data_IF_162623756351
#
_entry.id   IF_162623756351
#
_cell.length_a   1.000
_cell.length_b   1.000
_cell.length_c   1.000
_cell.angle_alpha   90.00
_cell.angle_beta   90.00
_cell.angle_gamma   90.00
#
_symmetry.space_group_name_H-M   'P 1'
#
loop_
_entity.id
_entity.type
_entity.pdbx_description
1 polymer ?
#
# COMPACT_ATOMS: atom_id res chain seq x y z
N UNK A 1 33.77 3.46 3.89
CA UNK A 1 32.90 2.88 2.42
C UNK A 1 32.51 1.95 2.26
N UNK A 2 31.40 1.36 1.68
CA UNK A 2 31.09 -0.13 1.57
C UNK A 2 30.89 -0.47 0.32
N UNK A 3 31.11 -1.44 -0.53
CA UNK A 3 31.39 -1.98 -1.30
C UNK A 3 29.67 -1.91 -2.52
N UNK A 4 29.96 -1.00 -3.24
CA UNK A 4 28.77 -0.85 -4.37
C UNK A 4 28.77 -2.36 -5.45
N UNK A 5 27.86 -2.92 -5.08
CA UNK A 5 27.13 -4.02 -6.34
C UNK A 5 27.33 -3.58 -7.65
N UNK A 6 27.75 -4.64 -8.60
CA UNK A 6 27.33 -4.44 -9.99
C UNK A 6 25.85 -4.25 -10.28
N UNK A 7 25.97 -3.69 -11.11
CA UNK A 7 24.46 -3.87 -11.70
C UNK A 7 24.47 -4.97 -12.68
N UNK A 8 22.96 -6.13 -12.32
CA UNK A 8 23.55 -7.02 -13.22
C UNK A 8 22.52 -7.22 -14.49
N UNK A 9 22.70 -7.67 -15.40
CA UNK A 9 21.63 -7.88 -17.12
C UNK A 9 21.22 -9.30 -17.13
N UNK A 10 21.13 -9.90 -15.96
CA UNK A 10 20.13 -10.92 -16.09
C UNK A 10 20.18 -11.75 -14.45
N UNK A 11 18.91 -12.46 -14.24
CA UNK A 11 18.47 -13.09 -13.12
C UNK A 11 19.95 -14.32 -12.61
N UNK A 12 20.41 -14.94 -13.68
CA UNK A 12 21.66 -15.93 -13.61
C UNK A 12 22.77 -15.26 -13.20
N UNK A 13 23.25 -13.92 -12.74
CA UNK A 13 23.86 -13.38 -12.49
C UNK A 13 24.56 -13.35 -10.97
N UNK A 14 23.18 -13.55 -10.64
CA UNK A 14 22.64 -13.00 -9.17
C UNK A 14 22.18 -14.00 -8.32
N UNK A 15 22.95 -13.61 -6.91
CA UNK A 15 22.42 -14.92 -6.09
C UNK A 15 20.89 -15.61 -6.22
N UNK A 16 21.09 -17.06 -6.11
CA UNK A 16 19.56 -17.26 -5.48
C UNK A 16 19.19 -16.67 -4.04
N UNK A 17 18.59 -16.18 -3.30
CA UNK A 17 18.18 -15.99 -2.10
C UNK A 17 16.88 -16.58 -1.83
N UNK A 18 16.63 -17.39 -0.33
CA UNK A 18 15.61 -17.63 0.09
C UNK A 18 14.67 -17.16 1.09
N UNK A 19 13.60 -16.97 1.05
CA UNK A 19 12.25 -16.09 1.80
C UNK A 19 13.42 -15.34 2.95
N UNK A 20 13.91 -16.46 4.16
CA UNK A 20 14.33 -16.63 5.33
C UNK A 20 15.38 -15.11 5.19
N UNK A 21 16.53 -14.79 4.07
CA UNK A 21 17.25 -14.13 4.04
C UNK A 21 16.67 -12.64 4.03
N UNK A 22 15.55 -12.47 3.15
CA UNK A 22 14.53 -11.18 3.73
C UNK A 22 13.71 -11.03 4.45
N UNK A 23 13.52 -11.77 5.53
CA UNK A 23 12.81 -12.03 6.40
C UNK A 23 13.45 -10.27 7.73
N UNK A 24 12.37 -10.05 8.24
CA UNK A 24 12.24 -8.76 8.84
C UNK A 24 11.70 -9.11 10.25
N UNK A 25 11.57 -8.20 11.21
CA UNK A 25 10.87 -8.11 12.18
C UNK A 25 11.19 -6.65 12.77
N UNK A 26 10.07 -5.92 13.30
CA UNK A 26 9.89 -4.56 13.63
C UNK A 26 9.11 -4.58 14.54
N UNK A 27 8.78 -3.64 15.70
CA UNK A 27 8.14 -3.19 16.73
C UNK A 27 7.60 -2.02 17.08
N UNK A 28 6.52 -1.43 17.05
CA UNK A 28 6.04 -0.02 17.27
C UNK A 28 5.50 -0.51 18.29
N UNK A 29 6.54 0.64 18.87
CA UNK A 29 6.55 0.15 20.72
C UNK A 29 5.15 1.88 21.32
N UNK A 30 3.97 0.98 21.15
CA UNK A 30 2.86 1.79 21.61
C UNK A 30 2.98 1.62 23.36
N UNK A 31 3.73 0.94 23.72
CA UNK A 31 3.61 1.37 25.28
C UNK A 31 4.70 2.25 25.87
N UNK A 32 5.48 2.17 25.11
CA UNK A 32 6.03 4.14 25.97
C UNK A 32 5.28 4.83 24.89
N UNK A 33 4.92 6.16 26.09
CA UNK A 33 3.99 6.94 25.84
C UNK A 33 5.01 8.15 24.81
N UNK A 34 6.11 8.15 24.70
CA UNK A 34 6.97 9.37 23.64
C UNK A 34 6.57 8.85 22.60
N UNK A 35 6.99 7.50 22.33
CA UNK A 35 6.31 6.85 20.88
C UNK A 35 5.39 6.29 20.64
N UNK A 36 4.35 6.56 21.49
CA UNK A 36 3.03 6.45 21.02
C UNK A 36 2.21 7.52 20.49
N UNK A 37 2.31 8.57 20.83
CA UNK A 37 1.92 9.85 20.04
C UNK A 37 1.71 10.02 18.84
N UNK A 38 3.17 9.66 18.10
CA UNK A 38 2.92 9.64 16.93
C UNK A 38 1.89 8.63 15.91
N UNK A 39 1.15 7.48 16.89
CA UNK A 39 0.34 6.62 16.31
C UNK A 39 -0.98 6.85 16.83
N UNK A 40 -1.13 8.06 17.44
CA UNK A 40 -2.56 8.12 18.45
C UNK A 40 -3.24 9.52 17.24
N UNK A 41 -4.19 8.91 16.91
CA UNK A 41 -5.21 10.08 16.75
C UNK A 41 -5.51 10.53 17.42
N UNK A 42 -6.52 12.04 17.77
CA UNK A 42 -7.29 13.40 18.68
C UNK A 42 -8.07 12.25 19.57
N UNK A 43 -8.71 11.09 19.16
CA UNK A 43 -9.32 10.52 20.31
C UNK A 43 -8.71 9.05 20.61
N UNK A 44 -7.52 8.94 20.96
CA UNK A 44 -6.95 7.64 21.62
C UNK A 44 -6.87 6.45 20.53
N UNK A 45 -7.44 6.22 19.27
CA UNK A 45 -7.59 5.80 18.06
C UNK A 45 -6.11 5.68 17.89
N UNK A 46 -5.98 4.05 17.08
CA UNK A 46 -4.69 4.12 16.35
C UNK A 46 -5.07 5.06 15.01
N UNK A 47 -3.94 5.69 14.00
CA UNK A 47 -3.72 7.01 12.80
C UNK A 47 -3.38 5.35 12.20
N UNK A 48 -4.24 4.84 11.76
CA UNK A 48 -4.26 4.12 10.71
C UNK A 48 -2.85 4.33 9.20
N UNK A 49 -3.57 5.39 8.55
CA UNK A 49 -2.27 6.31 7.61
C UNK A 49 -0.51 6.06 8.06
N UNK A 50 -0.19 6.30 9.39
CA UNK A 50 1.09 6.02 10.13
C UNK A 50 1.45 4.25 10.02
N UNK A 51 0.46 3.38 10.27
CA UNK A 51 0.96 2.31 9.97
C UNK A 51 0.69 1.72 8.59
N UNK A 52 0.07 2.16 7.42
CA UNK A 52 0.54 2.38 6.31
C UNK A 52 2.05 2.81 5.76
N UNK A 53 2.57 3.54 6.29
CA UNK A 53 4.23 4.47 6.00
C UNK A 53 4.89 3.42 6.89
N UNK A 54 4.52 3.10 8.03
CA UNK A 54 5.61 1.66 8.31
C UNK A 54 5.36 0.38 7.96
N UNK A 55 4.36 -0.12 7.22
CA UNK A 55 4.43 -0.78 6.27
C UNK A 55 5.48 -0.57 4.54
N UNK A 56 5.57 -0.12 4.41
CA UNK A 56 5.62 0.76 3.57
C UNK A 56 7.26 0.99 3.13
N UNK A 57 7.79 1.49 4.92
CA UNK A 57 9.19 1.56 5.03
C UNK A 57 9.80 0.25 5.71
N UNK A 58 8.97 -0.39 6.13
CA UNK A 58 9.27 -2.15 6.32
C UNK A 58 9.36 -3.11 5.08
N UNK A 59 8.52 -2.75 4.11
CA UNK A 59 8.81 -3.33 2.81
C UNK A 59 9.88 -2.85 1.81
N UNK A 60 10.32 -1.93 1.84
CA UNK A 60 11.59 -1.21 1.65
C UNK A 60 12.99 -1.77 1.98
N UNK A 61 12.79 -2.17 3.21
CA UNK A 61 13.97 -3.12 3.82
C UNK A 61 14.34 -3.92 3.65
N UNK A 62 13.05 -4.79 3.43
CA UNK A 62 12.92 -6.14 3.24
C UNK A 62 13.66 -6.35 1.71
N UNK A 63 13.12 -5.60 0.31
CA UNK A 63 13.59 -5.19 -0.83
C UNK A 63 15.05 -5.66 -0.72
N UNK A 64 15.81 -4.32 0.61
CA UNK A 64 17.20 -4.11 0.23
C UNK A 64 17.94 -5.66 0.94
N UNK A 65 17.06 -6.09 1.58
CA UNK A 65 17.80 -7.18 2.27
C UNK A 65 17.81 -8.35 1.19
N UNK A 66 16.94 -8.68 0.70
CA UNK A 66 16.54 -9.34 -0.35
C UNK A 66 17.94 -9.82 -1.26
N UNK A 67 17.91 -8.42 -2.03
CA UNK A 67 19.07 -7.72 -3.31
C UNK A 67 20.43 -7.76 -2.71
N UNK A 68 20.57 -8.59 -1.03
CA UNK A 68 22.08 -8.29 -0.67
C UNK A 68 22.92 -9.81 -1.51
N UNK A 69 23.86 -9.33 -1.64
CA UNK A 69 24.89 -10.11 -2.42
C UNK A 69 25.85 -10.84 -0.96
N UNK A 70 25.52 -12.58 -0.46
CA UNK A 70 26.64 -12.78 0.09
C UNK A 70 27.92 -12.87 0.03
N UNK A 71 28.58 -12.72 -1.25
CA UNK A 71 29.37 -12.24 -1.62
C UNK A 71 30.48 -10.84 -1.25
N UNK A 72 29.83 -10.21 -1.29
CA UNK A 72 30.17 -8.88 -1.02
C UNK A 72 30.42 -8.18 0.58
N UNK A 73 29.93 -9.44 1.64
CA UNK A 73 29.91 -9.04 2.92
C UNK A 73 28.57 -7.78 3.36
N UNK A 74 28.55 -7.46 5.08
CA UNK A 74 27.46 -6.53 5.24
C UNK A 74 27.75 -5.00 4.54
N UNK A 75 28.96 -5.23 4.51
CA UNK A 75 28.72 -2.97 4.27
C UNK A 75 28.94 -3.03 2.35
N UNK A 76 27.97 -3.88 2.10
CA UNK A 76 27.51 -4.01 0.24
C UNK A 76 26.48 -2.52 0.30
N UNK A 77 26.75 -1.93 -0.62
CA UNK A 77 25.51 -1.12 -1.26
C UNK A 77 24.84 -1.50 -2.31
N UNK A 78 23.23 -1.25 -2.16
CA UNK A 78 22.92 -1.24 -3.66
C UNK A 78 22.37 -0.77 -4.52
N UNK A 79 22.72 -0.83 -5.68
CA UNK A 79 23.43 0.07 -6.56
C UNK A 79 21.49 0.05 -7.18
N UNK A 80 20.36 -0.29 -7.09
CA UNK A 80 18.85 -0.17 -7.12
C UNK A 80 18.25 0.28 -6.26
N UNK A 81 17.34 1.58 -6.74
CA UNK A 81 15.90 2.03 -6.08
C UNK A 81 14.73 0.52 -5.84
N UNK A 82 14.51 0.53 -4.78
CA UNK A 82 13.38 0.13 -4.44
C UNK A 82 12.24 1.52 -4.42
N UNK A 83 10.93 0.84 -5.37
CA UNK A 83 10.01 1.96 -5.17
C UNK A 83 7.97 1.27 -4.88
N UNK A 84 7.75 1.73 -4.11
CA UNK A 84 6.01 0.77 -3.79
C UNK A 84 5.51 1.33 -5.32
N UNK A 85 5.36 -0.02 -6.05
CA UNK A 85 4.18 0.27 -7.53
C UNK A 85 2.86 0.11 -7.13
N UNK A 86 2.64 -1.31 -5.94
CA UNK A 86 1.34 -1.51 -5.86
C UNK A 86 1.20 -2.00 -4.45
N UNK A 87 0.00 -2.08 -3.88
CA UNK A 87 -0.30 -2.47 -2.42
C UNK A 87 -1.90 -3.00 -2.90
N UNK A 88 -1.81 -4.57 -2.44
CA UNK A 88 -3.26 -5.10 -2.58
C UNK A 88 -4.01 -4.35 -1.64
N UNK A 89 -5.52 -4.76 -1.92
CA UNK A 89 -6.57 -4.72 -0.69
C UNK A 89 -6.21 -5.05 0.73
N UNK A 90 -5.96 -4.46 1.31
CA UNK A 90 -5.68 -4.57 3.17
C UNK A 90 -7.40 -4.52 3.57
N UNK A 91 -7.52 -5.84 4.22
CA UNK A 91 -8.95 -5.95 4.80
C UNK A 91 -8.27 -6.38 6.45
N UNK A 92 -8.98 -5.80 7.28
CA UNK A 92 -9.09 -6.19 9.01
C UNK A 92 -10.34 -6.97 8.39
N UNK A 93 -10.10 -8.41 8.94
CA UNK A 93 -10.97 -9.32 8.87
C UNK A 93 -12.28 -9.20 10.00
N UNK A 94 -13.46 -9.06 9.74
CA UNK A 94 -14.49 -9.27 10.80
C UNK A 94 -13.71 -9.85 12.26
N UNK A 95 -13.53 -10.90 12.31
CA UNK A 95 -12.79 -11.94 12.92
C UNK A 95 -11.24 -11.06 13.49
N UNK A 96 -10.61 -10.47 13.21
CA UNK A 96 -9.21 -9.99 13.69
C UNK A 96 -9.75 -8.76 14.71
N UNK A 97 -9.04 -8.80 15.88
CA UNK A 97 -8.86 -8.42 17.01
C UNK A 97 -8.75 -6.51 16.86
N UNK A 98 -9.72 -5.62 17.35
CA UNK A 98 -9.19 -4.49 17.26
C UNK A 98 -8.32 -3.95 17.60
N UNK A 99 -6.93 -3.08 17.29
CA UNK A 99 -5.51 -3.25 17.49
C UNK A 99 -6.25 -2.02 18.57
N UNK A 100 -5.39 -2.09 20.02
CA UNK A 100 -5.38 -1.98 21.26
C UNK A 100 -4.42 -0.43 21.07
N UNK A 101 -4.66 1.24 20.95
CA UNK A 101 -3.34 2.04 21.44
C UNK A 101 -2.40 1.99 22.49
N UNK A 102 -2.56 1.05 23.55
CA UNK A 102 -1.87 1.03 24.36
C UNK A 102 -0.40 -0.07 24.47
N UNK A 103 -0.71 -1.38 23.62
CA UNK A 103 -0.06 -2.39 23.60
C UNK A 103 0.61 -2.04 22.20
N UNK A 104 2.21 -2.90 22.60
CA UNK A 104 2.93 -2.84 21.23
C UNK A 104 2.26 -3.38 19.97
N UNK A 105 2.77 -3.12 19.32
CA UNK A 105 2.81 -4.13 18.04
C UNK A 105 3.72 -4.53 17.17
N UNK A 106 3.91 -5.67 16.47
CA UNK A 106 4.39 -6.42 16.07
C UNK A 106 4.49 -6.51 14.48
N UNK A 107 5.50 -6.51 13.88
CA UNK A 107 5.76 -6.35 12.38
C UNK A 107 6.49 -7.36 11.72
N UNK A 108 6.03 -8.36 11.10
CA UNK A 108 7.21 -8.87 10.26
C UNK A 108 7.02 -9.15 9.03
N UNK A 109 7.70 -9.38 7.74
CA UNK A 109 7.85 -9.64 6.79
C UNK A 109 8.73 -10.43 6.05
N UNK A 110 8.56 -10.67 4.89
CA UNK A 110 9.20 -11.42 3.92
C UNK A 110 9.19 -11.09 2.53
N UNK A 111 10.24 -11.12 1.66
CA UNK A 111 9.68 -11.40 -0.22
C UNK A 111 8.93 -13.07 -0.48
N UNK A 112 7.68 -12.98 -0.73
CA UNK A 112 7.07 -14.17 -1.02
C UNK A 112 7.14 -14.43 -2.51
N UNK A 113 7.23 -13.94 -3.55
CA UNK A 113 7.47 -13.56 -4.67
C UNK A 113 8.23 -12.53 -5.48
N UNK A 114 9.04 -13.58 -6.65
CA UNK A 114 9.90 -12.05 -7.21
C UNK A 114 9.69 -12.63 -9.20
N UNK A 115 9.57 -11.66 -9.59
CA UNK A 115 9.21 -11.04 -10.88
C UNK A 115 10.98 -10.97 -11.52
N UNK A 116 11.13 -9.93 -13.01
CA UNK A 116 12.57 -9.66 -13.17
C UNK A 116 12.73 -8.77 -12.67
N UNK A 117 12.44 -7.80 -12.56
CA UNK A 117 12.43 -6.18 -11.54
C UNK A 117 11.64 -6.25 -10.75
N UNK A 118 10.79 -6.90 -9.98
CA UNK A 118 9.93 -6.64 -8.89
C UNK A 118 9.42 -7.56 -8.05
N UNK A 119 9.47 -7.83 -6.95
CA UNK A 119 8.87 -8.33 -5.58
C UNK A 119 8.01 -8.15 -4.86
N UNK A 120 7.23 -9.33 -4.46
CA UNK A 120 5.72 -9.00 -3.59
C UNK A 120 6.48 -9.41 -2.47
N UNK A 121 6.35 -8.21 -1.22
CA UNK A 121 6.52 -8.50 0.30
C UNK A 121 5.21 -8.43 1.17
N UNK A 122 5.06 -9.92 0.98
CA UNK A 122 4.18 -10.45 2.67
C UNK A 122 4.47 -9.55 3.50
N UNK A 123 3.84 -8.44 4.08
CA UNK A 123 3.66 -8.22 6.06
C UNK A 123 2.60 -8.42 6.70
N UNK A 124 3.02 -8.94 7.78
CA UNK A 124 1.95 -9.19 8.73
C UNK A 124 1.83 -8.21 9.80
N UNK A 125 0.68 -8.20 10.77
CA UNK A 125 0.83 -7.53 11.74
C UNK A 125 0.19 -7.74 12.87
N UNK A 126 0.98 -7.91 14.26
CA UNK A 126 0.51 -9.25 15.31
C UNK A 126 0.20 -8.55 16.63
N UNK A 127 -0.66 -8.83 17.43
CA UNK A 127 -0.65 -7.56 18.65
C UNK A 127 -0.94 -8.48 19.76
N UNK A 128 -0.87 -8.50 20.94
CA UNK A 128 -1.15 -9.12 21.87
C UNK A 128 -2.57 -8.81 22.53
N UNK A 129 -3.62 -9.89 22.31
CA UNK A 129 -5.30 -9.77 23.02
C UNK A 129 -5.60 -11.07 23.87
N UNK A 130 -5.98 -10.37 25.35
CA UNK A 130 -6.12 -11.65 25.90
C UNK A 130 -4.70 -12.26 26.73
N UNK A 131 -3.84 -11.85 26.61
CA UNK A 131 -2.18 -12.70 26.62
C UNK A 131 -2.04 -13.22 25.39
N UNK A 132 -2.31 -13.56 24.13
CA UNK A 132 -2.29 -14.18 22.76
C UNK A 132 -1.83 -13.62 21.74
N UNK A 133 -1.32 -13.96 21.34
CA UNK A 133 -0.39 -12.99 20.04
C UNK A 133 -1.21 -13.22 18.87
N UNK A 134 -1.86 -12.01 18.28
CA UNK A 134 -3.10 -12.67 17.38
C UNK A 134 -2.21 -11.50 15.72
N UNK A 135 -2.54 -12.28 14.88
CA UNK A 135 -2.75 -11.87 13.73
C UNK A 135 -3.82 -10.84 13.53
N UNK A 136 -3.61 -9.29 13.00
CA UNK A 136 -4.29 -8.45 12.91
C UNK A 136 -4.68 -8.22 11.32
N UNK A 137 -3.81 -7.80 10.87
CA UNK A 137 -3.69 -7.19 9.51
C UNK A 137 -2.63 -8.39 8.64
N UNK A 138 -2.51 -8.46 7.42
CA UNK A 138 -1.93 -9.23 6.62
C UNK A 138 -1.31 -8.02 5.18
N UNK A 139 -0.77 -7.56 4.99
CA UNK A 139 -0.36 -6.51 3.89
C UNK A 139 0.48 -7.24 2.48
N UNK A 140 0.32 -7.29 1.49
CA UNK A 140 0.91 -7.63 0.24
C UNK A 140 1.47 -5.96 -0.73
N UNK A 141 2.40 -5.95 -0.63
CA UNK A 141 3.22 -4.92 -1.67
C UNK A 141 4.14 -5.04 -2.64
N UNK A 142 3.97 -4.53 -3.58
CA UNK A 142 4.49 -4.91 -4.58
C UNK A 142 5.55 -4.02 -5.02
N UNK A 143 6.93 -4.16 -4.68
CA UNK A 143 8.06 -2.99 -5.01
C UNK A 143 8.72 -3.20 -6.16
N UNK A 144 9.36 -2.46 -6.94
CA UNK A 144 9.96 -2.36 -8.41
C UNK A 144 11.35 -1.55 -8.20
N UNK A 145 12.25 -2.33 -8.68
CA UNK A 145 13.28 -1.85 -8.38
C UNK A 145 13.65 -1.22 -9.93
N UNK A 146 14.50 -0.15 -9.52
CA UNK A 146 14.90 0.69 -10.36
C UNK A 146 16.44 1.09 -10.71
N UNK A 147 17.13 1.32 -11.56
CA UNK A 147 18.30 1.57 -11.39
C UNK A 147 18.26 3.52 -11.42
N UNK A 148 18.69 4.06 -10.59
CA UNK A 148 18.81 5.31 -10.08
C UNK A 148 19.13 6.57 -10.89
N UNK A 149 20.28 5.91 -12.23
CA UNK A 149 20.99 6.98 -12.75
C UNK A 149 19.65 7.01 -14.32
N UNK A 150 19.37 5.76 -14.44
CA UNK A 150 18.78 5.75 -15.88
C UNK A 150 17.19 5.85 -15.87
N UNK A 151 16.84 5.19 -14.72
CA UNK A 151 15.17 4.99 -14.25
C UNK A 151 14.36 3.70 -14.80
N UNK A 152 15.95 2.96 -15.86
CA UNK A 152 15.07 2.08 -16.13
C UNK A 152 14.75 0.96 -14.98
N UNK A 153 13.95 0.00 -15.50
CA UNK A 153 13.89 -1.16 -14.47
C UNK A 153 15.60 -2.19 -14.40
N UNK A 154 15.49 -2.29 -13.14
CA UNK A 154 16.60 -3.37 -12.68
C UNK A 154 16.04 -4.56 -12.31
N UNK A 155 17.34 -5.55 -12.47
CA UNK A 155 16.94 -6.82 -12.18
C UNK A 155 17.44 -7.64 -10.38
N UNK A 156 16.27 -8.17 -10.11
CA UNK A 156 16.49 -8.44 -8.44
C UNK A 156 16.85 -10.27 -8.50
N UNK A 157 17.47 -10.11 -7.80
CA UNK A 157 18.01 -11.42 -7.25
C UNK A 157 16.79 -12.38 -6.77
N UNK A 158 16.65 -13.61 -7.75
CA UNK A 158 15.84 -14.66 -7.85
C UNK A 158 15.66 -15.35 -6.38
N UNK A 159 14.09 -15.86 -6.15
CA UNK A 159 13.83 -16.31 -5.03
C UNK A 159 13.98 -17.56 -4.85
N UNK A 160 14.41 -18.44 -4.04
CA UNK A 160 14.43 -20.09 -3.82
C UNK A 160 13.70 -20.29 -2.31
N UNK A 161 12.09 -20.95 -2.63
CA UNK A 161 11.70 -21.57 -1.33
C UNK A 161 11.91 -22.51 -1.43
N UNK A 162 12.11 -22.95 -0.05
CA UNK A 162 12.43 -24.34 0.46
C UNK A 162 11.74 -25.18 1.19
N UNK A 163 10.51 -24.61 1.93
CA UNK A 163 9.40 -25.09 2.75
C UNK A 163 8.23 -25.26 2.22
N UNK A 164 7.68 -26.21 2.46
CA UNK A 164 6.29 -26.35 2.10
C UNK A 164 5.49 -24.60 2.08
N UNK A 165 5.91 -24.27 3.02
CA UNK A 165 4.92 -23.41 3.00
C UNK A 165 5.43 -21.93 2.53
N UNK A 166 6.78 -22.08 1.70
CA UNK A 166 7.58 -20.86 1.24
C UNK A 166 7.06 -21.28 -0.54
N UNK A 167 6.88 -22.23 -0.53
CA UNK A 167 6.48 -22.96 -1.91
C UNK A 167 5.11 -22.66 -2.30
N UNK A 168 4.45 -22.96 -1.13
CA UNK A 168 2.76 -22.15 -1.48
C UNK A 168 2.39 -20.44 -1.12
N UNK A 169 3.55 -20.10 -0.42
CA UNK A 169 3.40 -18.46 -0.18
C UNK A 169 3.61 -17.88 -1.99
N UNK A 170 4.75 -18.87 -2.63
CA UNK A 170 5.41 -18.36 -3.92
C UNK A 170 4.55 -18.65 -5.22
N UNK A 171 3.26 -19.78 -5.10
CA UNK A 171 2.45 -19.99 -5.38
C UNK A 171 1.52 -19.01 -6.07
N UNK A 172 1.09 -18.75 -4.59
CA UNK A 172 0.08 -17.38 -4.18
C UNK A 172 0.22 -16.47 -5.00
N UNK A 173 1.89 -16.09 -5.34
CA UNK A 173 1.97 -14.55 -5.54
C UNK A 173 1.89 -14.96 -7.16
N UNK A 174 2.26 -16.26 -8.13
CA UNK A 174 2.11 -16.59 -8.98
C UNK A 174 0.94 -16.11 -9.62
N UNK A 175 -0.05 -16.76 -8.61
CA UNK A 175 -1.93 -16.20 -8.89
C UNK A 175 -1.88 -15.19 -8.67
N UNK A 176 -1.29 -14.28 -7.50
CA UNK A 176 -1.82 -12.88 -7.10
C UNK A 176 -1.22 -12.01 -8.71
N UNK A 177 0.14 -12.01 -9.13
CA UNK A 177 0.72 -11.37 -10.85
C UNK A 177 -0.73 -11.73 -11.38
N UNK A 178 -1.01 -13.13 -11.55
CA UNK A 178 -2.25 -13.54 -12.92
C UNK A 178 -3.54 -12.69 -12.64
N UNK A 179 -3.87 -12.31 -11.19
CA UNK A 179 -5.15 -11.73 -10.90
C UNK A 179 -4.82 -10.11 -11.40
N UNK A 180 -3.92 -9.54 -11.13
CA UNK A 180 -2.80 -8.31 -11.27
C UNK A 180 -3.23 -7.54 -12.44
N UNK A 181 -2.97 -8.58 -13.30
CA UNK A 181 -2.69 -9.10 -14.87
C UNK A 181 -4.46 -8.43 -15.63
N UNK A 182 -5.19 -9.50 -15.05
CA UNK A 182 -6.36 -9.72 -15.65
C UNK A 182 -7.34 -8.56 -15.15
N UNK A 183 -7.19 -7.70 -14.03
CA UNK A 183 -7.75 -6.09 -13.58
C UNK A 183 -7.68 -5.15 -14.24
N UNK A 184 -6.16 -5.37 -14.77
CA UNK A 184 -5.24 -4.23 -15.57
C UNK A 184 -6.08 -4.62 -17.02
N UNK A 185 -6.79 -5.57 -17.56
CA UNK A 185 -7.16 -5.85 -18.75
C UNK A 185 -8.95 -5.62 -18.75
N UNK A 186 -9.32 -5.85 -17.41
CA UNK A 186 -10.51 -5.47 -17.08
C UNK A 186 -10.91 -3.85 -17.09
N UNK A 187 -9.89 -2.85 -17.30
CA UNK A 187 -10.57 -1.31 -16.93
C UNK A 187 -11.51 -1.06 -18.18
N UNK A 188 -12.83 -0.22 -17.57
CA UNK A 188 -13.25 0.42 -18.20
C UNK A 188 -13.20 1.42 -19.07
N UNK A 189 -11.01 1.75 -19.24
CA UNK A 189 -10.95 2.38 -20.62
C UNK A 189 -10.65 1.32 -21.89
N UNK A 190 -10.63 -0.24 -21.41
CA UNK A 190 -10.80 -1.44 -22.49
C UNK A 190 -11.74 -1.86 -22.61
N UNK A 191 -12.76 -2.11 -21.67
CA UNK A 191 -13.88 -3.51 -21.49
C UNK A 191 -15.16 -2.39 -21.39
N UNK A 192 -16.14 -2.41 -22.29
CA UNK A 192 -17.70 -1.61 -21.81
C UNK A 192 -18.36 -2.12 -19.87
N UNK A 193 -18.92 -1.68 -19.59
CA UNK A 193 -19.92 -2.06 -18.55
C UNK A 193 -20.83 -3.05 -18.87
N UNK A 194 -20.65 -4.23 -17.89
CA UNK A 194 -21.59 -5.65 -17.77
C UNK A 194 -23.12 -5.12 -17.74
N UNK A 195 -23.67 -6.22 -17.91
CA UNK A 195 -25.14 -5.76 -18.07
C UNK A 195 -25.62 -5.24 -16.82
N UNK A 196 -25.09 -6.16 -15.58
CA UNK A 196 -25.54 -5.72 -14.35
C UNK A 196 -25.14 -4.06 -13.76
N UNK A 197 -23.69 -3.73 -14.36
CA UNK A 197 -23.08 -2.53 -14.21
C UNK A 197 -24.08 -1.52 -14.81
N UNK A 198 -24.70 -2.07 -16.33
CA UNK A 198 -25.57 -0.78 -16.89
C UNK A 198 -26.74 -0.69 -16.03
N UNK A 199 -27.30 -1.56 -15.23
CA UNK A 199 -28.86 -1.62 -14.92
C UNK A 199 -28.73 -0.60 -13.48
N UNK A 200 -27.46 -0.94 -12.85
CA UNK A 200 -27.13 -0.18 -11.59
C UNK A 200 -26.83 1.23 -11.93
N UNK A 201 -26.27 1.74 -13.07
CA UNK A 201 -26.20 3.17 -13.83
C UNK A 201 -27.71 3.39 -14.17
N UNK A 202 -28.30 2.75 -14.36
CA UNK A 202 -29.70 3.40 -15.21
C UNK A 202 -30.64 3.65 -14.04
N UNK A 203 -30.39 3.10 -12.84
CA UNK A 203 -31.32 3.00 -11.74
C UNK A 203 -31.04 4.24 -10.95
N UNK A 204 -29.38 4.05 -10.78
CA UNK A 204 -29.04 5.50 -10.24
C UNK A 204 -29.92 7.17 -10.72
N UNK A 205 -29.25 6.84 -12.25
CA UNK A 205 -29.98 7.38 -13.38
C UNK A 205 -31.60 7.80 -12.88
N UNK A 206 -32.83 6.87 -13.09
CA UNK A 206 -34.04 6.94 -12.60
C UNK A 206 -34.24 7.91 -11.15
N UNK A 207 -33.39 7.32 -10.17
CA UNK A 207 -33.42 7.73 -8.90
C UNK A 207 -33.32 9.45 -8.98
N UNK A 208 -32.44 9.37 -10.01
CA UNK A 208 -32.08 11.37 -9.90
C UNK A 208 -33.33 11.87 -10.84
N UNK A 209 -34.16 11.63 -11.40
CA UNK A 209 -34.64 11.60 -12.63
C UNK A 209 -36.46 12.38 -12.09
N UNK A 210 -36.76 13.56 -12.68
CA UNK A 210 -37.88 14.09 -11.64
C UNK A 210 -39.07 13.34 -12.91
N UNK A 211 -39.85 12.44 -12.46
CA UNK A 211 -40.63 12.03 -13.59
C UNK A 211 -42.34 12.86 -14.01
N UNK A 212 -41.86 13.54 -12.44
CA UNK A 212 -43.11 14.57 -13.03
C UNK A 212 -43.05 15.75 -13.76
N UNK A 213 -42.05 15.90 -14.18
CA UNK A 213 -41.34 17.34 -15.08
C UNK A 213 -41.56 16.96 -16.44
N UNK A 214 -41.36 15.84 -16.73
CA UNK A 214 -41.36 15.00 -18.10
C UNK A 214 -40.23 15.35 -19.29
N UNK A 215 -39.59 15.51 -18.54
CA UNK A 215 -37.75 16.33 -19.08
C UNK A 215 -36.93 15.57 -18.45
N UNK A 216 -35.83 14.95 -19.06
CA UNK A 216 -34.37 14.53 -18.39
C UNK A 216 -33.89 14.88 -18.04
N UNK A 217 -34.16 16.82 -17.88
CA UNK A 217 -33.01 17.88 -17.50
C UNK A 217 -32.95 18.39 -16.06
N UNK A 218 -34.87 17.79 -15.67
CA UNK A 218 -34.83 18.49 -14.20
C UNK A 218 -34.44 17.20 -13.49
N UNK A 219 -33.37 17.39 -12.48
CA UNK A 219 -32.59 16.60 -11.63
C UNK A 219 -32.95 16.54 -10.32
N UNK A 220 -33.73 15.74 -9.43
CA UNK A 220 -34.04 15.70 -8.01
C UNK A 220 -32.66 14.73 -7.31
N UNK A 221 -32.62 15.25 -6.23
CA UNK A 221 -31.73 14.64 -5.60
C UNK A 221 -32.43 13.79 -4.52
N UNK A 222 -32.26 11.94 -4.26
CA UNK A 222 -32.71 11.49 -3.44
C UNK A 222 -32.48 11.27 -2.18
N UNK A 223 -33.48 11.21 -1.46
CA UNK A 223 -33.37 11.33 0.33
C UNK A 223 -32.03 10.57 0.75
N UNK A 224 -31.53 11.15 1.26
CA UNK A 224 -30.43 10.75 2.08
C UNK A 224 -29.21 10.78 1.65
N UNK A 225 -29.04 11.57 0.55
CA UNK A 225 -27.77 11.72 -0.40
C UNK A 225 -27.84 13.10 -0.70
N UNK A 226 -26.00 13.34 -1.39
CA UNK A 226 -25.62 14.49 -1.44
C UNK A 226 -24.88 14.44 -3.00
N UNK A 227 -24.92 15.27 -3.36
CA UNK A 227 -24.23 15.39 -5.21
C UNK A 227 -22.78 15.33 -5.00
N UNK A 228 -22.16 14.51 -5.83
CA UNK A 228 -20.82 13.93 -5.21
C UNK A 228 -20.09 15.21 -5.77
N UNK A 229 -20.22 16.42 -6.53
CA UNK A 229 -19.45 17.39 -6.43
C UNK A 229 -19.48 18.14 -5.20
N UNK A 230 -20.73 17.83 -4.11
CA UNK A 230 -20.25 19.02 -2.95
C UNK A 230 -19.70 18.22 -1.86
N UNK A 231 -19.47 16.76 -2.10
CA UNK A 231 -18.47 16.03 -1.36
C UNK A 231 -16.81 15.77 -1.66
N UNK A 232 -16.79 17.10 -2.44
CA UNK A 232 -14.99 17.16 -2.53
C UNK A 232 -14.52 18.20 -2.16
N UNK A 233 -13.42 16.96 -1.44
CA UNK A 233 -12.19 17.87 -0.43
C UNK A 233 -10.99 17.51 -0.73
N UNK A 234 -10.03 18.79 -0.96
CA UNK A 234 -8.65 19.09 -1.92
C UNK A 234 -8.23 19.48 -0.68
N UNK A 235 -6.46 19.01 -1.09
CA UNK A 235 -5.38 19.67 -0.31
C UNK A 235 -4.07 19.67 -1.34
N UNK A 236 -3.48 20.47 -0.99
CA UNK A 236 -1.92 20.97 -1.70
C UNK A 236 -0.96 21.01 -0.62
N UNK A 237 0.16 19.54 -0.68
CA UNK A 237 1.53 19.72 -0.02
C UNK A 237 2.56 19.77 -1.00
N UNK A 238 3.12 20.65 -0.32
CA UNK A 238 4.81 20.96 -0.69
C UNK A 238 5.42 19.31 -0.43
N UNK A 239 6.42 18.65 -1.26
CA UNK A 239 7.34 17.71 -1.01
C UNK A 239 8.32 18.28 -0.31
N UNK A 240 8.65 17.80 0.89
CA UNK A 240 9.76 17.81 1.48
C UNK A 240 10.89 17.32 1.40
N UNK A 241 12.44 17.68 1.70
CA UNK A 241 13.41 16.46 1.52
C UNK A 241 13.28 15.57 2.96
N UNK A 242 12.35 15.93 3.69
CA UNK A 242 11.79 14.83 4.68
C UNK A 242 11.30 13.50 4.60
N UNK A 243 10.35 13.68 3.69
CA UNK A 243 9.46 12.19 3.17
C UNK A 243 9.92 11.70 1.91
N UNK A 244 11.40 11.93 1.97
CA UNK A 244 12.34 11.16 0.81
C UNK A 244 12.49 9.89 1.15
N UNK A 245 13.06 8.92 0.10
CA UNK A 245 13.50 7.58 0.06
C UNK A 245 15.32 7.67 -0.19
N UNK A 246 15.94 7.07 0.08
CA UNK A 246 17.38 7.05 0.15
C UNK A 246 17.78 7.39 -1.21
N UNK A 247 16.73 7.30 -2.19
CA UNK A 247 17.06 7.91 -3.93
C UNK A 247 16.01 9.48 -4.08
N UNK A 248 16.21 10.41 -2.99
CA UNK A 248 15.52 11.58 -3.17
C UNK A 248 13.93 11.26 -3.76
N UNK A 249 13.65 10.73 -3.97
CA UNK A 249 11.81 10.44 -4.26
C UNK A 249 10.84 9.99 -3.49
N UNK A 250 9.61 11.20 -3.12
CA UNK A 250 8.78 11.11 -1.91
C UNK A 250 8.37 9.52 -1.72
N UNK A 251 8.63 9.26 -0.27
CA UNK A 251 8.23 8.29 0.22
C UNK A 251 6.51 7.34 -0.19
N UNK A 252 6.34 6.17 -0.75
CA UNK A 252 4.98 5.85 -1.26
C UNK A 252 3.71 5.61 0.09
N UNK A 253 4.67 5.33 1.24
CA UNK A 253 3.68 5.32 3.04
C UNK A 253 3.45 6.60 2.93
N UNK A 254 4.08 8.00 2.78
CA UNK A 254 3.93 9.09 3.29
C UNK A 254 2.56 9.12 2.19
N UNK A 255 2.52 9.06 0.69
CA UNK A 255 1.55 9.23 -0.16
C UNK A 255 0.14 8.74 0.58
N UNK A 256 0.16 7.63 1.17
CA UNK A 256 -0.57 6.67 1.45
C UNK A 256 -0.75 7.59 2.55
N UNK A 257 -0.48 7.79 3.58
CA UNK A 257 -0.69 8.66 5.24
C UNK A 257 -1.71 9.51 4.53
N UNK A 258 -1.01 10.42 3.80
CA UNK A 258 -1.84 11.41 3.17
C UNK A 258 -3.33 11.42 2.59
N UNK A 259 -3.27 10.92 1.63
CA UNK A 259 -4.37 10.28 0.93
C UNK A 259 -5.68 9.83 1.81
N UNK A 260 -4.92 9.29 2.80
CA UNK A 260 -5.97 8.56 3.79
C UNK A 260 -6.59 9.28 4.86
N UNK A 261 -5.68 10.14 5.37
CA UNK A 261 -6.10 11.54 6.59
C UNK A 261 -6.91 12.00 5.71
N UNK A 262 -6.93 12.39 4.21
CA UNK A 262 -8.10 13.12 3.39
C UNK A 262 -8.98 12.89 3.36
N UNK A 263 -9.17 11.58 3.27
CA UNK A 263 -10.23 10.11 3.12
C UNK A 263 -11.49 10.14 4.15
N UNK A 264 -10.57 10.18 5.55
CA UNK A 264 -10.94 9.73 6.79
C UNK A 264 -11.60 11.52 6.73
N UNK A 265 -10.94 12.53 6.70
CA UNK A 265 -11.76 13.77 6.65
C UNK A 265 -12.70 14.01 5.92
N UNK A 266 -12.58 13.67 4.72
CA UNK A 266 -14.37 13.74 3.57
C UNK A 266 -15.43 12.97 3.80
N UNK A 267 -15.35 11.66 4.79
CA UNK A 267 -16.00 10.71 5.36
C UNK A 267 -16.33 11.46 6.83
N UNK A 268 -15.92 12.42 7.42
CA UNK A 268 -16.17 12.99 8.55
C UNK A 268 -17.36 14.03 8.19
N UNK A 269 -16.76 15.18 7.26
CA UNK A 269 -17.46 16.33 6.61
C UNK A 269 -18.65 15.65 6.12
N UNK A 270 -19.04 14.25 5.42
CA UNK A 270 -19.98 13.89 4.69
C UNK A 270 -20.97 13.32 6.36
N UNK A 271 -20.25 12.35 6.50
CA UNK A 271 -21.79 12.05 7.51
C UNK A 271 -21.70 12.66 8.64
N UNK A 272 -21.26 14.15 9.05
CA UNK A 272 -21.23 14.97 10.17
C UNK A 272 -20.91 13.97 11.19
N UNK A 273 -19.81 12.87 11.02
CA UNK A 273 -19.32 12.38 12.13
C UNK A 273 -18.54 11.69 12.14
N UNK A 274 -17.88 11.54 13.41
CA UNK A 274 -16.42 10.68 13.45
C UNK A 274 -15.78 9.48 13.39
N UNK A 275 -15.40 9.26 11.88
CA UNK A 275 -15.67 7.67 11.63
C UNK A 275 -14.61 7.15 12.34
N UNK A 276 -14.89 5.70 12.34
CA UNK A 276 -14.35 5.04 13.26
C UNK A 276 -13.01 4.44 12.02
N UNK A 277 -11.71 3.55 12.69
CA UNK A 277 -10.89 3.16 12.01
C UNK A 277 -11.60 2.53 10.54
N UNK A 278 -10.64 2.59 9.59
CA UNK A 278 -11.08 1.95 7.96
C UNK A 278 -11.03 0.58 8.13
N UNK A 279 -11.99 -0.42 7.58
CA UNK A 279 -12.27 -1.41 7.65
C UNK A 279 -11.15 -2.13 6.31
N UNK A 280 -11.35 -1.47 5.36
CA UNK A 280 -10.69 -2.11 3.93
C UNK A 280 -9.90 -0.37 3.13
N UNK A 281 -9.12 -1.05 2.63
CA UNK A 281 -8.38 -0.21 2.32
C UNK A 281 -8.11 -1.18 0.71
N UNK A 282 -9.10 -0.25 -0.42
CA UNK A 282 -8.37 -1.20 -1.72
C UNK A 282 -7.47 -0.95 -2.31
N UNK A 283 -7.33 -1.58 -3.63
CA UNK A 283 -5.88 -1.92 -4.38
C UNK A 283 -5.07 -0.27 -4.64
N UNK A 284 -4.19 -0.06 -4.20
CA UNK A 284 -3.55 1.60 -4.31
C UNK A 284 -2.45 0.86 -5.10
N UNK A 285 -2.46 1.88 -6.39
CA UNK A 285 -1.06 1.87 -7.48
C UNK A 285 -0.27 2.91 -8.01
N UNK A 286 0.77 2.76 -7.76
CA UNK A 286 2.04 4.11 -8.15
C UNK A 286 1.69 4.54 -9.35
N UNK A 287 1.60 5.01 -10.17
CA UNK A 287 1.99 5.16 -11.53
C UNK A 287 2.92 5.89 -12.01
N UNK A 288 3.72 6.89 -11.03
CA UNK A 288 4.59 7.55 -11.07
C UNK A 288 5.35 8.06 -9.93
N UNK A 289 6.65 8.18 -10.11
CA UNK A 289 7.60 8.33 -9.04
C UNK A 289 7.03 10.44 -8.91
N UNK A 290 7.38 10.61 -7.23
CA UNK A 290 7.31 12.00 -6.90
C UNK A 290 8.35 12.43 -6.53
N UNK A 291 9.31 13.81 -7.14
CA UNK A 291 10.00 14.07 -6.58
C UNK A 291 10.07 15.22 -5.52
N UNK A 292 11.18 15.31 -4.65
CA UNK A 292 11.15 16.15 -3.66
C UNK A 292 10.80 17.84 -4.37
N UNK A 293 10.12 18.71 -3.75
CA UNK A 293 10.23 20.15 -4.23
C UNK A 293 8.75 20.16 -5.42
N UNK A 294 8.04 18.93 -5.43
CA UNK A 294 6.58 18.57 -6.48
C UNK A 294 5.72 19.25 -5.09
N UNK A 295 5.12 19.87 -6.22
CA UNK A 295 2.99 19.96 -5.33
C UNK A 295 2.41 19.02 -5.69
N UNK A 296 1.84 18.85 -5.13
CA UNK A 296 1.17 17.15 -4.57
C UNK A 296 -0.35 17.76 -4.63
N UNK A 297 -1.26 17.62 -5.54
CA UNK A 297 -2.74 17.99 -5.06
C UNK A 297 -3.46 16.30 -4.97
N UNK A 298 -3.91 16.49 -3.47
CA UNK A 298 -4.67 15.14 -3.59
C UNK A 298 -6.41 15.69 -3.06
N UNK A 299 -6.99 14.74 -3.91
CA UNK A 299 -8.52 15.00 -4.05
C UNK A 299 -9.40 13.69 -3.58
N UNK A 300 -10.23 14.02 -3.01
CA UNK A 300 -10.92 12.68 -1.93
C UNK A 300 -12.56 13.47 -2.20
N UNK A 301 -13.65 12.10 -2.73
CA UNK A 301 -15.01 12.36 -3.51
C UNK A 301 -15.81 11.42 -2.60
#
# INVERSE_FOLDING_TARGET
>A
HGVLQKVATSQSELPRRRPADSFVQAVIPLSQPEARDKYLFYNNSIRFGRLLEDFDSLGGYICYNHNKNPALGEDQKSPYAFVTALVDRIENSSSSPRLSPLKDIFMSGQVTWVGRSSMECTMRMEQEVDGVMQQVITAKFLFVARNPQTNKAAIVNPLDPVTPEEIEAFRIGEENKTIRQLEGSKSLLKTIPTEEERLVIHDIFLSTVDQKSGTLRVRVKPDNSVWMDESRLKTLIICHPEDRNLYNKIFGGFLMMKAYELAWTNVSLYTKTRPGTCKCVDDIVFKKPVEVGSLLFFSSQ
#
